data_IF_415821216691
#
_entry.id   IF_415821216691
#
_cell.length_a   1.000
_cell.length_b   1.000
_cell.length_c   1.000
_cell.angle_alpha   90.00
_cell.angle_beta   90.00
_cell.angle_gamma   90.00
#
_symmetry.space_group_name_H-M   'P 1'
#
loop_
_entity.id
_entity.type
_entity.pdbx_description
1 polymer ?
#
# COMPACT_ATOMS: atom_id res chain seq x y z
N UNK A 1 -16.23 1.23 21.40
CA UNK A 1 -14.94 -0.20 20.79
C UNK A 1 -15.67 -1.01 20.48
N UNK A 2 -15.00 -1.30 19.19
CA UNK A 2 -15.39 -2.63 18.43
C UNK A 2 -14.30 -3.15 18.54
N UNK A 3 -14.20 -4.84 18.79
CA UNK A 3 -12.83 -5.61 19.50
C UNK A 3 -12.55 -6.51 17.76
N UNK A 4 -13.63 -6.25 16.76
CA UNK A 4 -13.15 -6.83 15.91
C UNK A 4 -13.38 -5.84 14.89
N UNK A 5 -12.28 -5.56 14.09
CA UNK A 5 -11.89 -4.80 12.93
C UNK A 5 -13.50 -4.70 11.98
N UNK A 6 -13.33 -3.47 10.91
CA UNK A 6 -14.42 -3.27 9.82
C UNK A 6 -14.98 -4.47 9.50
N UNK A 7 -16.25 -4.59 9.28
CA UNK A 7 -16.44 -6.01 8.23
C UNK A 7 -16.72 -5.58 7.18
N UNK A 8 -15.98 -5.68 6.62
CA UNK A 8 -15.54 -5.60 4.69
C UNK A 8 -15.66 -6.90 4.13
N UNK A 9 -16.64 -6.51 2.77
CA UNK A 9 -16.14 -7.94 1.73
C UNK A 9 -15.67 -6.68 0.61
N UNK A 10 -14.94 -7.31 -0.07
CA UNK A 10 -14.51 -6.88 -1.37
C UNK A 10 -14.52 -7.68 -2.25
N UNK A 11 -14.83 -7.43 -4.04
CA UNK A 11 -14.57 -8.49 -5.11
C UNK A 11 -13.59 -7.63 -5.67
N UNK A 12 -12.51 -8.05 -5.80
CA UNK A 12 -11.23 -7.40 -7.02
C UNK A 12 -11.36 -8.02 -8.24
N UNK A 13 -11.32 -7.25 -9.73
CA UNK A 13 -11.03 -8.06 -10.94
C UNK A 13 -9.78 -6.87 -11.80
N UNK A 14 -8.77 -7.59 -12.52
CA UNK A 14 -7.82 -6.80 -13.54
C UNK A 14 -8.91 -6.47 -14.23
N UNK A 15 -9.03 -5.51 -14.89
CA UNK A 15 -9.49 -5.17 -16.07
C UNK A 15 -8.79 -5.91 -17.51
N UNK A 16 -9.84 -5.96 -18.21
CA UNK A 16 -8.80 -6.68 -19.73
C UNK A 16 -7.96 -5.62 -20.15
N UNK A 17 -7.47 -6.10 -21.31
CA UNK A 17 -6.01 -5.89 -21.78
C UNK A 17 -6.90 -4.65 -23.06
N UNK A 18 -8.16 -4.06 -22.54
CA UNK A 18 -8.19 -2.80 -23.74
C UNK A 18 -7.30 -1.78 -23.48
N UNK A 19 -7.24 -1.40 -24.56
CA UNK A 19 -6.81 -0.22 -24.97
C UNK A 19 -5.49 0.03 -25.22
N UNK A 20 -4.45 1.20 -25.01
CA UNK A 20 -2.88 0.97 -25.39
C UNK A 20 -2.25 2.36 -24.65
N UNK A 21 -0.68 1.80 -23.83
CA UNK A 21 -0.37 2.96 -23.05
C UNK A 21 -0.70 3.62 -21.89
N UNK A 22 -0.69 5.11 -21.94
CA UNK A 22 -1.11 5.31 -20.19
C UNK A 22 -2.93 4.78 -20.29
N UNK A 23 -3.58 4.78 -21.14
CA UNK A 23 -4.49 4.22 -20.87
C UNK A 23 -5.02 2.99 -21.04
N UNK A 24 -3.91 1.83 -21.21
CA UNK A 24 -4.36 0.23 -21.11
C UNK A 24 -5.06 -0.34 -19.73
N UNK A 25 -6.24 -0.53 -19.89
CA UNK A 25 -7.02 -0.86 -18.98
C UNK A 25 -6.44 -2.25 -18.27
N UNK A 26 -5.25 -2.93 -19.04
CA UNK A 26 -4.48 -4.05 -17.80
C UNK A 26 -4.00 -3.72 -16.66
N UNK A 27 -3.94 -2.75 -16.79
CA UNK A 27 -2.73 -1.61 -15.55
C UNK A 27 -3.61 -1.45 -14.43
N UNK A 28 -5.28 -1.36 -14.64
CA UNK A 28 -5.93 -1.35 -13.50
C UNK A 28 -6.76 -2.34 -13.33
N UNK A 29 -6.95 -1.95 -11.62
CA UNK A 29 -8.27 -3.45 -11.27
C UNK A 29 -9.07 -2.27 -10.75
N UNK A 30 -9.82 -3.05 -10.98
CA UNK A 30 -11.60 -2.46 -10.70
C UNK A 30 -11.76 -3.77 -9.32
N UNK A 31 -12.26 -2.32 -8.14
CA UNK A 31 -12.61 -3.45 -6.64
C UNK A 31 -14.29 -2.72 -6.79
N UNK A 32 -15.30 -3.48 -5.85
CA UNK A 32 -16.35 -3.36 -4.91
C UNK A 32 -16.02 -3.53 -3.91
N UNK A 33 -16.08 -2.52 -2.43
CA UNK A 33 -16.26 -3.30 -1.23
C UNK A 33 -17.50 -2.86 -0.97
N UNK A 34 -17.95 -3.31 0.19
CA UNK A 34 -18.92 -3.15 0.81
C UNK A 34 -18.24 -2.85 2.79
N UNK A 35 -18.11 -2.05 3.47
CA UNK A 35 -18.10 -1.74 4.89
C UNK A 35 -19.37 -1.78 5.60
N UNK A 36 -19.67 -2.59 6.83
CA UNK A 36 -20.70 -3.19 7.57
C UNK A 36 -20.77 -1.87 8.85
N UNK A 37 -19.59 -1.68 9.12
CA UNK A 37 -19.35 -0.44 10.44
C UNK A 37 -17.61 0.39 10.09
N UNK A 38 -18.63 1.90 9.42
CA UNK A 38 -16.86 2.30 9.42
C UNK A 38 -17.71 4.11 10.31
N UNK A 39 -17.03 4.15 11.73
CA UNK A 39 -17.02 5.24 11.84
C UNK A 39 -15.68 5.62 11.50
N UNK A 40 -15.57 6.73 10.89
CA UNK A 40 -14.40 7.71 10.64
C UNK A 40 -13.49 8.27 11.40
N UNK A 41 -12.61 7.29 12.49
CA UNK A 41 -11.87 8.36 13.03
C UNK A 41 -11.78 10.14 12.72
N UNK A 42 -11.57 10.46 11.78
CA UNK A 42 -11.80 11.94 11.11
C UNK A 42 -13.00 11.99 9.92
N UNK A 43 -13.93 13.07 10.71
CA UNK A 43 -15.08 13.71 9.69
C UNK A 43 -14.42 14.40 8.70
N UNK A 44 -13.41 14.63 8.63
CA UNK A 44 -12.68 15.48 7.50
C UNK A 44 -12.88 14.68 5.84
N UNK A 45 -13.28 13.01 6.01
CA UNK A 45 -13.32 11.94 5.04
C UNK A 45 -14.88 12.07 4.93
N UNK A 46 -15.58 12.93 3.65
CA UNK A 46 -17.12 12.37 3.49
C UNK A 46 -17.36 10.49 3.78
N UNK A 47 -17.79 9.93 4.78
CA UNK A 47 -17.55 8.83 5.12
C UNK A 47 -18.95 8.44 4.50
N UNK A 48 -18.69 6.94 3.71
CA UNK A 48 -20.15 6.61 3.01
C UNK A 48 -20.26 5.86 4.47
N UNK A 49 -21.88 5.98 4.27
CA UNK A 49 -23.27 5.23 5.15
C UNK A 49 -23.12 3.66 5.22
N UNK A 50 -22.87 3.03 6.35
CA UNK A 50 -23.04 1.46 6.46
C UNK A 50 -23.55 0.84 5.09
N UNK A 51 -23.26 0.14 4.84
CA UNK A 51 -23.25 -0.73 3.81
C UNK A 51 -23.27 -0.05 2.23
N UNK A 52 -22.95 1.04 2.27
CA UNK A 52 -22.88 2.01 0.80
C UNK A 52 -21.86 0.92 -0.02
N UNK A 53 -22.08 0.54 -1.35
CA UNK A 53 -20.98 -0.12 -2.30
C UNK A 53 -19.99 1.20 -2.34
N UNK A 54 -18.67 0.55 -2.43
CA UNK A 54 -17.62 1.41 -3.04
C UNK A 54 -17.02 1.10 -3.98
N UNK A 55 -17.08 1.57 -5.26
CA UNK A 55 -16.14 1.55 -6.73
C UNK A 55 -15.22 1.73 -6.35
N UNK A 56 -13.97 1.33 -6.65
CA UNK A 56 -12.72 1.70 -6.15
C UNK A 56 -11.78 1.49 -7.89
N UNK A 57 -11.05 2.38 -8.51
CA UNK A 57 -10.37 2.11 -9.75
C UNK A 57 -8.78 1.96 -9.08
N UNK A 58 -8.00 1.12 -8.94
CA UNK A 58 -6.82 1.45 -8.70
C UNK A 58 -5.80 1.17 -10.08
N UNK A 59 -4.60 1.52 -9.57
CA UNK A 59 -3.71 1.25 -10.90
C UNK A 59 -2.60 0.84 -9.69
N UNK A 60 -2.06 0.12 -9.33
CA UNK A 60 -1.08 -0.36 -8.09
C UNK A 60 0.35 0.22 -8.89
N UNK A 61 0.98 0.66 -7.69
CA UNK A 61 2.54 1.21 -7.44
C UNK A 61 3.44 0.28 -8.32
N UNK A 62 3.66 0.73 -9.93
CA UNK A 62 5.00 0.02 -10.75
C UNK A 62 6.46 0.90 -10.45
N UNK A 63 7.29 -0.14 -9.56
CA UNK A 63 8.75 0.82 -9.69
C UNK A 63 9.55 1.01 -10.76
N UNK A 64 9.84 2.20 -11.03
CA UNK A 64 9.84 2.68 -12.96
C UNK A 64 8.80 3.47 -13.41
N UNK A 65 7.84 3.13 -13.25
CA UNK A 65 6.75 4.07 -13.76
C UNK A 65 6.39 5.18 -13.05
N UNK A 66 6.86 6.17 -12.51
CA UNK A 66 7.18 7.15 -12.16
C UNK A 66 5.79 7.80 -11.62
N UNK A 67 5.40 8.73 -11.60
CA UNK A 67 4.11 9.48 -11.37
C UNK A 67 2.55 8.65 -12.34
N UNK A 68 2.63 7.77 -12.80
CA UNK A 68 1.81 7.06 -13.38
C UNK A 68 1.28 5.88 -12.97
N UNK A 69 1.89 5.72 -11.93
CA UNK A 69 1.30 4.43 -11.00
C UNK A 69 0.66 4.73 -9.75
N UNK A 70 0.06 3.87 -8.92
CA UNK A 70 -0.28 3.96 -7.64
C UNK A 70 -1.70 4.84 -7.45
N UNK A 71 -2.66 5.18 -8.56
CA UNK A 71 -3.33 5.57 -8.49
C UNK A 71 -4.41 4.98 -8.06
N UNK A 72 -5.27 5.44 -7.41
CA UNK A 72 -6.79 4.70 -6.91
C UNK A 72 -7.72 5.82 -6.80
N UNK A 73 -8.81 5.49 -7.27
CA UNK A 73 -9.78 6.80 -7.50
C UNK A 73 -11.17 5.90 -7.20
N UNK A 74 -11.56 6.08 -6.56
CA UNK A 74 -13.04 6.05 -5.92
C UNK A 74 -14.05 7.35 -6.00
N UNK A 75 -15.52 7.34 -7.12
CA UNK A 75 -15.99 8.62 -7.06
C UNK A 75 -17.20 8.53 -5.90
N UNK A 76 -17.39 7.07 -5.29
CA UNK A 76 -18.16 7.88 -4.07
C UNK A 76 -17.65 9.05 -2.83
N UNK A 77 -16.08 8.65 -2.62
CA UNK A 77 -15.60 9.58 -1.75
C UNK A 77 -14.99 10.86 -2.73
N UNK A 78 -15.14 11.38 -3.89
CA UNK A 78 -15.09 12.70 -4.50
C UNK A 78 -13.50 12.59 -4.73
N UNK A 79 -12.94 13.73 -4.99
CA UNK A 79 -11.67 13.88 -6.00
C UNK A 79 -10.70 14.33 -4.89
N UNK A 80 -11.12 15.15 -3.21
CA UNK A 80 -10.15 15.05 -2.36
C UNK A 80 -9.51 13.92 -1.60
N UNK A 81 -9.99 12.86 -1.19
CA UNK A 81 -10.04 11.02 -0.82
C UNK A 81 -8.76 10.65 -2.04
N UNK A 82 -9.55 10.95 -3.28
CA UNK A 82 -8.68 10.07 -4.30
C UNK A 82 -7.00 11.09 -4.14
N UNK A 83 -7.29 12.15 -4.33
CA UNK A 83 -5.90 13.26 -4.27
C UNK A 83 -4.83 12.67 -3.15
N UNK A 84 -5.87 12.89 -2.04
CA UNK A 84 -5.09 12.28 -0.50
C UNK A 84 -4.37 11.35 -0.47
N UNK A 85 -5.42 9.94 -1.18
CA UNK A 85 -4.50 8.66 -1.49
C UNK A 85 -3.65 8.40 -1.95
N UNK A 86 -3.67 9.22 -3.04
CA UNK A 86 -2.30 9.26 -4.55
C UNK A 86 -1.56 9.98 -3.77
N UNK A 87 -1.70 10.65 -3.09
CA UNK A 87 -0.42 11.27 -2.57
C UNK A 87 0.44 10.42 -1.29
N UNK A 88 -0.50 10.17 -0.27
CA UNK A 88 -0.03 9.38 0.83
C UNK A 88 0.55 8.08 -0.25
N UNK A 89 0.01 7.35 -1.24
CA UNK A 89 0.63 6.06 -1.98
C UNK A 89 2.16 6.46 -2.64
N UNK A 90 2.40 7.83 -2.98
CA UNK A 90 3.71 8.14 -3.58
C UNK A 90 4.46 8.54 -2.71
N UNK A 91 4.41 8.98 -1.59
CA UNK A 91 5.12 9.24 -0.38
C UNK A 91 5.68 7.97 0.49
N UNK A 92 4.68 7.29 0.58
CA UNK A 92 4.91 6.00 1.29
C UNK A 92 5.68 4.99 0.39
N UNK A 93 5.71 5.10 -1.22
CA UNK A 93 6.29 3.89 -2.01
C UNK A 93 7.51 4.65 -1.75
N UNK A 94 7.70 5.98 -2.09
CA UNK A 94 9.22 6.61 -2.47
C UNK A 94 10.02 6.84 -1.21
N UNK A 95 9.32 7.35 0.30
CA UNK A 95 10.17 7.29 1.10
C UNK A 95 10.11 5.96 2.20
N UNK A 96 9.39 5.11 1.94
CA UNK A 96 9.31 4.09 2.66
C UNK A 96 10.89 3.42 2.53
N UNK A 97 11.19 3.24 1.58
CA UNK A 97 12.77 2.61 0.79
C UNK A 97 13.71 3.19 1.56
N UNK A 98 13.81 4.51 1.56
CA UNK A 98 14.65 5.38 2.03
C UNK A 98 14.95 5.49 3.13
N UNK A 99 13.62 5.76 3.87
CA UNK A 99 13.44 5.60 5.57
C UNK A 99 13.87 4.38 6.50
N UNK A 100 13.86 2.89 5.63
CA UNK A 100 13.93 2.05 6.09
C UNK A 100 15.25 1.61 6.09
N UNK A 101 15.73 2.34 4.73
CA UNK A 101 17.39 1.76 4.53
C UNK A 101 17.32 0.16 4.16
N UNK A 102 18.41 -0.61 3.75
CA UNK A 102 18.88 -1.51 3.51
C UNK A 102 18.08 -2.64 4.16
N UNK A 103 17.08 -1.89 5.24
CA UNK A 103 16.16 -3.00 6.24
C UNK A 103 14.77 -3.48 5.38
N UNK A 104 15.12 -2.83 4.14
CA UNK A 104 13.81 -2.13 3.67
C UNK A 104 13.19 -3.23 2.63
N UNK A 105 14.15 -4.57 2.36
CA UNK A 105 14.28 -5.37 1.32
C UNK A 105 13.91 -6.67 1.96
N UNK A 106 12.43 -6.61 1.25
CA UNK A 106 11.95 -8.22 1.77
C UNK A 106 11.57 -8.75 0.55
N UNK A 107 11.99 -9.97 0.36
CA UNK A 107 12.41 -11.20 1.78
C UNK A 107 14.05 -10.78 1.52
N UNK A 108 14.27 -10.68 2.61
CA UNK A 108 15.39 -11.57 3.38
C UNK A 108 15.99 -12.24 2.27
N UNK A 109 17.54 -11.67 2.04
CA UNK A 109 17.91 -12.81 1.16
C UNK A 109 18.98 -13.85 1.44
N UNK A 110 18.09 -14.71 1.37
CA UNK A 110 18.79 -16.14 2.08
C UNK A 110 19.70 -17.03 1.12
N UNK A 111 20.82 -17.32 1.12
CA UNK A 111 21.93 -17.63 0.64
C UNK A 111 22.43 -18.84 1.09
N UNK A 112 22.52 -19.77 0.40
CA UNK A 112 23.03 -21.55 0.60
C UNK A 112 24.49 -21.40 0.43
N UNK A 113 25.20 -21.48 1.16
CA UNK A 113 26.97 -21.35 0.88
C UNK A 113 27.34 -23.28 1.25
N UNK A 114 27.87 -23.53 0.11
CA UNK A 114 28.27 -24.94 0.53
C UNK A 114 29.43 -25.17 0.94
N UNK A 115 29.72 -25.98 2.15
CA UNK A 115 30.63 -25.90 3.09
C UNK A 115 31.00 -27.26 2.70
N UNK A 116 32.71 -28.25 3.29
CA UNK A 116 33.17 -29.09 3.25
C UNK A 116 32.49 -29.79 4.61
N UNK A 117 31.50 -29.60 5.09
CA UNK A 117 30.83 -29.78 6.60
C UNK A 117 29.26 -30.41 5.93
N UNK A 118 28.72 -29.44 5.15
CA UNK A 118 27.47 -29.39 4.68
C UNK A 118 26.97 -28.69 4.20
N UNK A 119 26.36 -28.50 3.39
CA UNK A 119 25.06 -26.92 2.99
C UNK A 119 24.68 -26.19 4.55
N UNK A 120 24.64 -24.91 4.44
CA UNK A 120 24.68 -23.94 5.52
C UNK A 120 24.47 -23.02 4.86
N UNK A 121 22.59 -22.47 5.47
CA UNK A 121 22.28 -21.39 5.31
C UNK A 121 22.64 -20.16 5.75
N UNK A 122 23.44 -18.94 5.26
CA UNK A 122 23.83 -17.50 5.76
C UNK A 122 22.45 -16.82 5.45
N UNK A 123 22.10 -16.02 6.87
CA UNK A 123 21.58 -15.11 6.23
C UNK A 123 22.16 -13.65 6.28
N UNK A 124 21.94 -12.30 5.80
CA UNK A 124 22.96 -11.01 5.35
C UNK A 124 22.14 -10.17 6.55
N UNK A 125 22.64 -10.20 8.00
CA UNK A 125 21.93 -9.29 8.42
C UNK A 125 22.50 -7.74 8.42
N UNK A 126 21.64 -6.45 7.94
CA UNK A 126 21.79 -5.29 7.73
C UNK A 126 22.70 -4.76 8.52
N UNK A 127 24.37 -3.78 8.91
CA UNK A 127 24.64 -3.09 9.41
C UNK A 127 23.84 -2.21 10.19
N UNK A 128 24.22 -2.04 11.59
CA UNK A 128 22.93 -1.23 12.15
C UNK A 128 22.83 0.05 11.77
N UNK A 129 21.60 0.80 11.61
CA UNK A 129 21.91 2.12 11.19
C UNK A 129 22.17 3.02 12.12
N UNK A 130 22.74 4.13 12.15
CA UNK A 130 23.65 4.97 12.90
C UNK A 130 22.36 6.04 13.80
N UNK A 131 21.22 6.05 13.12
CA UNK A 131 20.07 6.08 13.00
C UNK A 131 18.87 5.37 13.53
N UNK A 132 19.09 4.14 13.88
CA UNK A 132 18.62 3.46 14.21
C UNK A 132 16.50 3.63 14.49
N UNK A 133 16.31 4.36 15.74
CA UNK A 133 15.33 4.85 16.77
C UNK A 133 14.31 5.55 15.33
N UNK A 134 15.39 6.42 14.57
CA UNK A 134 14.53 7.50 14.26
C UNK A 134 14.28 6.99 13.06
N UNK A 135 14.67 5.94 12.16
CA UNK A 135 14.28 5.52 11.08
C UNK A 135 13.10 4.77 11.60
N UNK A 136 13.13 3.98 12.10
CA UNK A 136 12.07 3.30 13.28
C UNK A 136 10.86 4.17 13.39
N UNK A 137 10.94 5.30 13.51
CA UNK A 137 10.07 6.03 13.89
C UNK A 137 9.40 6.90 12.74
N UNK A 138 10.43 7.13 11.95
CA UNK A 138 10.18 7.45 10.43
C UNK A 138 9.08 6.06 9.53
N UNK A 139 9.39 4.74 9.53
CA UNK A 139 8.77 3.69 8.83
C UNK A 139 7.48 3.83 9.49
N UNK A 140 7.46 3.93 10.99
CA UNK A 140 6.18 3.29 11.61
C UNK A 140 5.23 4.93 11.55
N UNK A 141 5.70 6.19 11.22
CA UNK A 141 4.87 7.17 10.80
C UNK A 141 4.31 7.32 9.42
N UNK A 142 5.14 6.67 8.24
CA UNK A 142 5.06 6.28 6.54
C UNK A 142 3.96 5.08 6.84
N UNK A 143 3.50 4.05 7.75
CA UNK A 143 2.86 3.36 7.75
C UNK A 143 1.30 3.76 7.80
N UNK A 144 1.42 4.40 9.34
CA UNK A 144 0.58 5.53 9.49
C UNK A 144 -0.27 6.27 8.90
N UNK A 145 0.21 6.97 7.82
CA UNK A 145 0.24 7.66 6.53
C UNK A 145 -0.65 6.98 5.78
N UNK A 146 -0.19 5.47 5.53
CA UNK A 146 -0.62 4.51 4.57
C UNK A 146 -1.90 4.24 4.73
N UNK A 147 -2.05 4.50 6.24
CA UNK A 147 -3.73 3.56 6.92
C UNK A 147 -4.58 4.86 7.26
N UNK A 148 -4.26 6.08 6.75
CA UNK A 148 -5.14 7.39 6.25
C UNK A 148 -6.09 7.09 5.57
N UNK A 149 -5.69 6.93 4.06
CA UNK A 149 -6.48 6.49 3.15
C UNK A 149 -7.45 5.32 2.98
N UNK A 150 -7.30 4.52 3.58
CA UNK A 150 -7.56 2.95 3.87
C UNK A 150 -8.85 2.64 4.64
N UNK A 151 -9.49 3.94 5.20
CA UNK A 151 -10.80 3.87 5.76
C UNK A 151 -12.26 4.60 4.82
#
# INVERSE_FOLDING_TARGET
MSLAGPLAASLSARLPPWGRGLVELSTYTAAVGIFAFGHPLLPILNAPKPFTPIFILQRPFMPGEGLASGLTWAPQLGWPSTAIGYGTTQVQQRLGPLVAGERGIVPDLTVTVERPEGDAVMSCEPPKPRLGPLRTAGTVALHLLGTLPSI
#
